data_IF_645045768758
#
_entry.id   IF_645045768758
#
_cell.length_a   1.000
_cell.length_b   1.000
_cell.length_c   1.000
_cell.angle_alpha   90.00
_cell.angle_beta   90.00
_cell.angle_gamma   90.00
#
_symmetry.space_group_name_H-M   'P 1'
#
loop_
_entity.id
_entity.type
_entity.pdbx_description
1 polymer ?
#
# COMPACT_ATOMS: atom_id res chain seq x y z
N UNK A 1 2.53 -2.78 5.84
CA UNK A 1 2.25 -3.50 7.39
C UNK A 1 1.60 -2.52 8.67
N UNK A 2 0.25 -2.78 8.82
CA UNK A 2 -0.08 -2.06 9.75
C UNK A 2 0.19 -2.88 11.08
N UNK A 3 0.56 -2.28 12.22
CA UNK A 3 0.62 -2.61 13.31
C UNK A 3 -0.98 -1.89 14.03
N UNK A 4 -1.80 -1.97 14.89
CA UNK A 4 -2.38 -1.46 15.85
C UNK A 4 -2.29 0.01 15.75
N UNK A 5 -0.87 0.35 15.84
CA UNK A 5 0.16 1.59 16.12
C UNK A 5 0.15 2.36 14.85
N UNK A 6 -0.06 1.92 13.74
CA UNK A 6 0.44 2.46 12.35
C UNK A 6 0.04 3.61 12.24
N UNK A 7 1.15 4.25 12.13
CA UNK A 7 0.80 5.39 11.35
C UNK A 7 0.33 5.32 9.79
N UNK A 8 -0.25 6.40 9.35
CA UNK A 8 -0.32 6.82 7.79
C UNK A 8 1.26 6.55 7.00
N UNK A 9 2.06 5.54 7.50
CA UNK A 9 3.46 5.57 7.13
C UNK A 9 3.69 4.58 5.92
N UNK A 10 3.08 4.52 5.25
CA UNK A 10 3.00 3.34 4.36
C UNK A 10 3.33 4.90 2.90
N UNK A 11 3.11 5.83 3.05
CA UNK A 11 3.02 6.85 1.63
C UNK A 11 3.65 7.66 2.68
N UNK A 12 4.69 7.75 3.65
CA UNK A 12 5.27 8.93 4.38
C UNK A 12 6.61 8.54 4.48
N UNK A 13 7.33 9.67 4.34
CA UNK A 13 8.65 9.56 5.17
C UNK A 13 9.40 8.93 5.98
N UNK A 14 8.24 8.61 6.90
CA UNK A 14 8.41 8.81 8.77
C UNK A 14 9.14 7.36 8.77
N UNK A 15 9.20 5.91 8.08
CA UNK A 15 9.99 4.94 8.28
C UNK A 15 10.85 4.71 7.36
N UNK A 16 11.38 5.61 6.53
CA UNK A 16 12.33 5.90 5.64
C UNK A 16 13.61 6.11 5.77
N UNK A 17 13.74 6.49 6.69
CA UNK A 17 15.06 6.71 7.84
C UNK A 17 16.03 5.22 7.06
N UNK A 18 15.56 4.52 8.09
CA UNK A 18 16.72 3.30 8.07
C UNK A 18 16.53 2.63 7.15
N UNK A 19 15.58 3.28 6.14
CA UNK A 19 16.11 2.29 4.19
C UNK A 19 17.18 2.99 3.82
N UNK A 20 17.01 4.57 4.07
CA UNK A 20 18.02 5.47 3.35
C UNK A 20 19.52 5.44 4.16
N UNK A 21 19.75 4.99 5.32
CA UNK A 21 21.39 4.71 6.33
C UNK A 21 21.69 3.42 5.43
N UNK A 22 20.63 2.73 4.80
CA UNK A 22 21.20 1.19 4.28
C UNK A 22 21.46 1.81 3.06
N UNK A 23 20.61 1.78 2.01
CA UNK A 23 21.04 2.37 0.99
C UNK A 23 22.20 2.91 0.57
N UNK A 24 22.35 3.73 1.73
CA UNK A 24 23.86 5.21 1.37
C UNK A 24 25.11 3.94 1.84
N UNK A 25 25.06 2.61 2.50
CA UNK A 25 26.30 2.02 2.52
C UNK A 25 26.15 1.21 1.65
N UNK A 26 25.05 0.80 0.89
CA UNK A 26 25.48 0.06 -0.28
C UNK A 26 25.14 0.90 -1.64
N UNK A 27 25.28 1.25 -1.84
CA UNK A 27 25.02 2.50 -3.18
C UNK A 27 26.66 2.31 -3.59
N UNK A 28 27.51 2.11 -3.06
CA UNK A 28 28.81 1.85 -3.49
C UNK A 28 29.10 0.23 -4.80
N UNK A 29 28.39 -0.31 -3.64
CA UNK A 29 28.29 -1.95 -4.11
C UNK A 29 27.11 -1.81 -5.25
N UNK A 30 26.35 -1.76 -5.77
CA UNK A 30 25.14 -1.73 -6.54
C UNK A 30 24.75 -0.03 -6.71
N UNK A 31 24.72 0.02 -8.48
CA UNK A 31 23.65 1.56 -8.24
C UNK A 31 22.17 1.52 -8.16
N UNK A 32 21.90 0.27 -8.39
CA UNK A 32 20.63 0.40 -8.15
C UNK A 32 20.07 0.78 -6.41
N UNK A 33 20.88 0.79 -5.04
CA UNK A 33 20.62 0.95 -4.19
C UNK A 33 20.82 2.75 -4.49
N UNK A 34 22.21 3.47 -4.92
CA UNK A 34 21.79 4.71 -5.18
C UNK A 34 20.53 5.54 -5.58
N UNK A 35 19.92 4.71 -6.77
CA UNK A 35 18.88 4.99 -7.14
C UNK A 35 17.95 5.12 -6.31
N UNK A 36 17.79 4.11 -5.88
CA UNK A 36 16.73 3.70 -4.22
C UNK A 36 17.04 4.93 -3.47
N UNK A 37 18.13 5.20 -3.01
CA UNK A 37 18.17 6.37 -2.04
C UNK A 37 17.87 7.62 -3.14
N UNK A 38 17.91 7.78 -3.71
CA UNK A 38 17.83 8.53 -4.98
C UNK A 38 16.00 9.02 -5.08
N UNK A 39 15.27 8.53 -5.01
CA UNK A 39 13.67 8.17 -4.77
C UNK A 39 12.97 8.25 -3.65
N UNK A 40 13.93 7.57 -2.39
CA UNK A 40 13.80 8.38 -0.71
C UNK A 40 13.74 9.72 -0.46
N UNK A 41 15.00 10.03 -1.53
CA UNK A 41 15.26 11.86 -0.89
C UNK A 41 14.46 12.21 -1.81
N UNK A 42 13.71 12.24 -3.41
CA UNK A 42 12.64 13.19 -4.22
C UNK A 42 11.40 12.99 -2.69
N UNK A 43 11.30 11.63 -2.17
CA UNK A 43 10.23 11.58 -0.90
C UNK A 43 10.10 12.74 0.13
N UNK A 44 11.68 12.80 0.52
CA UNK A 44 11.54 13.61 1.38
C UNK A 44 11.53 15.20 1.32
N UNK A 45 12.06 15.54 -0.31
CA UNK A 45 12.01 16.96 -0.71
C UNK A 45 10.18 17.27 -0.56
N UNK A 46 9.45 16.69 -1.25
CA UNK A 46 8.11 16.95 -0.96
C UNK A 46 7.39 16.31 0.08
N UNK A 47 7.86 15.93 1.21
CA UNK A 47 7.05 15.69 2.43
C UNK A 47 7.89 16.50 3.24
N UNK A 48 9.18 17.64 3.20
CA UNK A 48 9.63 18.29 4.13
C UNK A 48 9.05 20.15 3.50
N UNK A 49 8.73 21.03 4.36
CA UNK A 49 8.30 22.33 4.57
C UNK A 49 8.64 23.08 5.60
N UNK A 50 9.19 24.17 5.08
CA UNK A 50 9.80 25.10 6.40
C UNK A 50 11.19 24.05 6.83
N UNK A 51 11.45 23.19 6.52
CA UNK A 51 12.74 22.54 7.17
C UNK A 51 12.19 21.25 8.51
N UNK A 52 10.82 20.93 8.07
CA UNK A 52 10.05 20.38 8.69
C UNK A 52 9.69 19.08 8.24
N UNK A 53 9.16 17.99 8.34
CA UNK A 53 9.10 16.46 8.29
C UNK A 53 7.98 16.38 8.30
N UNK A 54 6.91 16.32 7.43
CA UNK A 54 5.30 15.86 7.53
C UNK A 54 5.12 14.32 6.87
N UNK A 55 4.16 14.00 7.60
CA UNK A 55 4.08 12.41 7.24
C UNK A 55 3.72 11.98 5.78
N UNK A 56 3.63 13.20 5.06
CA UNK A 56 4.08 12.28 3.84
C UNK A 56 3.55 13.85 2.61
N UNK A 57 3.41 13.31 1.32
CA UNK A 57 3.31 14.77 0.37
C UNK A 57 2.11 16.05 0.69
N UNK A 58 1.04 14.76 0.83
CA UNK A 58 -0.07 15.81 1.01
C UNK A 58 -0.72 16.27 2.43
N UNK A 59 0.11 15.54 3.48
CA UNK A 59 0.05 15.66 5.27
C UNK A 59 -0.15 17.55 5.52
N UNK A 60 0.75 17.93 4.66
CA UNK A 60 0.67 19.26 5.58
C UNK A 60 -0.77 20.34 4.92
N UNK A 61 -1.28 20.03 3.67
CA UNK A 61 -2.37 20.20 2.99
C UNK A 61 -3.66 19.53 3.74
N UNK A 62 -3.61 18.31 3.96
CA UNK A 62 -4.94 17.67 5.41
C UNK A 62 -4.86 18.59 6.50
N UNK A 63 -3.65 19.29 6.42
CA UNK A 63 -3.57 20.27 8.14
C UNK A 63 -3.52 19.09 9.09
N UNK A 64 -2.27 18.11 8.97
CA UNK A 64 -1.63 17.82 9.76
C UNK A 64 -0.23 18.46 10.34
N UNK A 65 -0.21 17.94 11.26
CA UNK A 65 1.46 18.65 12.01
C UNK A 65 2.37 17.79 11.42
N UNK A 66 3.65 18.55 11.14
CA UNK A 66 4.69 17.92 11.10
C UNK A 66 5.31 17.40 12.24
N UNK A 67 5.93 16.42 11.95
CA UNK A 67 6.73 15.55 12.96
C UNK A 67 8.07 15.79 13.41
N UNK A 68 8.60 16.56 14.42
CA UNK A 68 10.14 16.89 15.23
C UNK A 68 10.63 15.32 15.41
N UNK A 69 10.46 14.61 15.57
CA UNK A 69 10.94 13.35 16.29
C UNK A 69 11.84 12.76 14.50
N UNK A 70 10.53 12.68 13.99
CA UNK A 70 10.92 12.28 12.27
C UNK A 70 11.97 13.21 11.52
N UNK A 71 11.64 14.56 12.03
CA UNK A 71 12.37 14.91 11.08
C UNK A 71 14.16 14.92 11.60
N UNK A 72 14.28 15.01 12.73
CA UNK A 72 15.74 14.64 13.50
C UNK A 72 16.65 13.15 13.21
N UNK A 73 15.45 12.36 13.16
CA UNK A 73 15.55 11.15 12.21
C UNK A 73 16.13 10.93 10.77
N UNK A 74 15.19 11.36 10.38
CA UNK A 74 15.74 11.99 8.84
C UNK A 74 16.87 12.62 8.55
N UNK A 75 17.18 13.83 9.83
CA UNK A 75 17.80 14.55 9.15
C UNK A 75 19.40 13.51 9.82
N UNK A 76 19.40 12.51 10.64
CA UNK A 76 20.52 11.98 10.87
C UNK A 76 20.82 11.13 9.57
N UNK A 77 19.66 10.14 8.92
CA UNK A 77 19.97 9.22 7.75
C UNK A 77 20.50 10.35 6.54
N UNK A 78 20.13 11.57 6.04
CA UNK A 78 20.77 12.41 5.35
C UNK A 78 22.64 12.65 5.38
N UNK A 79 23.09 12.88 6.78
CA UNK A 79 24.09 12.94 7.19
C UNK A 79 24.84 11.52 6.84
N UNK A 80 24.10 10.45 7.14
CA UNK A 80 24.74 8.97 6.86
C UNK A 80 24.94 9.21 5.43
N UNK A 81 23.60 9.47 4.96
CA UNK A 81 24.15 9.37 3.27
C UNK A 81 24.91 9.99 2.65
N UNK A 82 25.26 11.53 2.96
CA UNK A 82 26.39 12.33 2.55
C UNK A 82 27.78 11.82 2.68
N UNK A 83 27.89 10.94 3.93
CA UNK A 83 29.13 10.86 4.66
C UNK A 83 29.36 9.26 3.92
N UNK A 84 28.34 8.32 3.38
CA UNK A 84 28.59 7.54 3.00
C UNK A 84 28.60 7.28 1.52
N UNK A 85 27.20 7.65 1.29
CA UNK A 85 26.34 7.62 -0.42
C UNK A 85 27.31 7.31 -1.41
N UNK A 86 28.07 8.12 -1.00
CA UNK A 86 29.60 8.80 -2.48
C UNK A 86 29.16 9.29 -3.43
N UNK A 87 29.59 9.58 -4.29
CA UNK A 87 28.67 10.66 -5.67
C UNK A 87 28.39 9.23 -6.30
N UNK A 88 27.27 9.09 -6.58
CA UNK A 88 26.45 8.12 -7.45
C UNK A 88 26.01 8.47 -8.48
N UNK A 89 26.29 7.86 -9.95
CA UNK A 89 26.50 7.94 -10.98
C UNK A 89 24.72 7.97 -10.97
N UNK A 90 24.63 8.52 -11.48
CA UNK A 90 22.79 8.92 -12.33
C UNK A 90 22.92 8.41 -13.33
N UNK A 91 23.27 6.95 -13.14
CA UNK A 91 22.90 5.89 -14.53
C UNK A 91 21.01 6.27 -14.65
N UNK A 92 20.58 6.08 -16.08
CA UNK A 92 19.25 5.67 -16.26
C UNK A 92 18.88 4.46 -16.19
N UNK A 93 19.24 3.76 -15.18
CA UNK A 93 18.91 2.58 -14.38
C UNK A 93 17.35 2.40 -14.48
N UNK A 94 16.26 2.11 -14.94
CA UNK A 94 15.25 2.22 -14.00
C UNK A 94 14.86 1.55 -12.75
N UNK A 95 14.73 2.30 -11.97
CA UNK A 95 14.48 1.59 -10.38
C UNK A 95 13.07 0.31 -10.65
N UNK A 96 13.77 -0.57 -9.92
CA UNK A 96 13.27 -1.60 -10.33
C UNK A 96 11.55 -2.16 -10.96
N UNK A 97 11.73 -2.56 -12.11
CA UNK A 97 10.66 -2.84 -12.73
C UNK A 97 10.17 -4.26 -12.48
N UNK A 98 8.95 -4.08 -11.71
CA UNK A 98 7.83 -5.13 -11.71
C UNK A 98 8.36 -5.96 -12.70
N UNK A 99 8.20 -7.14 -13.16
CA UNK A 99 8.45 -8.04 -15.13
C UNK A 99 6.32 -7.88 -15.06
N UNK A 100 6.21 -7.51 -16.31
CA UNK A 100 4.69 -7.77 -16.76
C UNK A 100 4.17 -9.16 -16.17
N UNK A 101 3.24 -9.20 -15.89
CA UNK A 101 2.34 -10.69 -15.16
C UNK A 101 2.15 -10.54 -13.77
N UNK A 102 2.81 -11.75 -13.17
CA UNK A 102 2.23 -11.77 -12.11
C UNK A 102 3.92 -12.44 -11.66
N UNK A 103 4.55 -11.57 -10.08
CA UNK A 103 5.73 -12.40 -9.78
C UNK A 103 5.10 -12.88 -8.28
N UNK A 104 5.62 -13.90 -7.91
CA UNK A 104 4.88 -14.67 -6.33
C UNK A 104 5.86 -14.94 -5.90
N UNK A 105 5.34 -14.84 -4.13
CA UNK A 105 6.68 -14.54 -3.16
C UNK A 105 5.83 -15.69 -2.43
N UNK A 106 6.39 -16.67 -2.54
CA UNK A 106 5.67 -18.09 -1.94
C UNK A 106 6.08 -18.13 -0.02
N UNK A 107 7.42 -17.37 0.36
CA UNK A 107 7.51 -17.07 1.97
C UNK A 107 6.28 -16.04 2.53
N UNK A 108 5.98 -14.90 1.51
CA UNK A 108 5.27 -14.20 2.70
C UNK A 108 3.57 -14.47 1.90
N UNK A 109 3.53 -15.22 0.86
CA UNK A 109 1.78 -15.51 0.18
C UNK A 109 1.36 -14.17 -0.26
N UNK A 110 2.46 -13.99 -1.58
CA UNK A 110 2.02 -12.51 -1.72
C UNK A 110 2.34 -12.95 -3.54
N UNK A 111 0.96 -11.98 -4.13
CA UNK A 111 1.30 -11.99 -5.50
C UNK A 111 1.83 -10.34 -6.12
N UNK A 112 2.57 -10.28 -6.32
CA UNK A 112 2.61 -8.62 -7.19
C UNK A 112 2.18 -8.77 -8.94
N UNK A 113 1.00 -7.99 -9.21
CA UNK A 113 0.54 -8.07 -10.64
C UNK A 113 1.11 -6.74 -11.36
N UNK A 114 1.47 -6.61 -12.22
CA UNK A 114 1.62 -5.38 -13.08
C UNK A 114 1.02 -5.80 -14.59
N UNK A 115 0.25 -5.09 -14.88
CA UNK A 115 -0.30 -5.06 -16.36
C UNK A 115 -0.77 -4.18 -16.98
N UNK A 116 -0.56 -3.62 -18.01
CA UNK A 116 0.13 -2.12 -18.75
C UNK A 116 0.17 -0.74 -17.49
N UNK A 117 -0.87 0.09 -17.63
CA UNK A 117 -0.63 0.68 -15.92
C UNK A 117 -1.15 0.42 -14.60
N UNK A 118 -1.20 -0.76 -14.40
CA UNK A 118 -1.79 -1.30 -12.94
C UNK A 118 -0.67 -1.71 -12.55
N UNK A 119 -0.46 -1.87 -11.52
CA UNK A 119 0.30 -2.25 -10.21
C UNK A 119 -0.71 -2.55 -8.96
N UNK A 120 -0.84 -3.93 -8.44
CA UNK A 120 -1.57 -4.43 -7.85
C UNK A 120 -0.66 -5.68 -6.68
N UNK A 121 -1.19 -5.88 -5.41
CA UNK A 121 -0.88 -6.39 -5.16
C UNK A 121 -1.88 -7.47 -3.96
N UNK A 122 -1.71 -8.76 -4.38
CA UNK A 122 -2.86 -9.78 -3.70
C UNK A 122 -2.02 -10.64 -2.13
N UNK A 123 -2.55 -10.52 -1.39
CA UNK A 123 -2.15 -11.32 -0.19
C UNK A 123 -2.47 -12.35 1.05
N UNK A 124 -2.41 -13.35 0.95
CA UNK A 124 -3.03 -14.19 1.66
C UNK A 124 -2.02 -14.38 2.93
N UNK A 125 -1.33 -13.79 3.32
CA UNK A 125 -0.18 -13.78 4.28
C UNK A 125 -1.14 -14.20 5.43
N UNK A 126 -0.61 -15.02 6.28
CA UNK A 126 -1.00 -15.71 7.56
C UNK A 126 -0.35 -15.69 8.83
N UNK A 127 0.72 -14.53 8.85
CA UNK A 127 1.60 -14.07 10.13
C UNK A 127 0.58 -12.78 10.72
N UNK A 128 0.27 -12.99 11.87
CA UNK A 128 -0.12 -12.45 12.97
C UNK A 128 1.12 -10.90 13.56
N UNK A 129 1.16 -9.86 13.29
CA UNK A 129 2.51 -8.85 13.99
C UNK A 129 1.58 -8.57 15.24
N UNK A 130 0.50 -8.52 15.30
CA UNK A 130 -0.49 -8.27 16.46
C UNK A 130 -1.34 -8.50 16.44
N UNK A 131 -2.58 -8.35 17.57
CA UNK A 131 -3.73 -8.58 18.11
C UNK A 131 -4.68 -7.63 16.80
N UNK A 132 -5.71 -8.18 16.02
CA UNK A 132 -6.14 -7.16 14.54
C UNK A 132 -5.37 -6.85 13.60
N UNK A 133 -4.01 -7.23 13.48
CA UNK A 133 -3.02 -6.73 12.69
C UNK A 133 -3.03 -7.80 11.26
N UNK A 134 -4.36 -8.59 11.47
CA UNK A 134 -4.75 -9.31 10.27
C UNK A 134 -4.62 -8.40 8.48
N UNK A 135 -4.30 -8.65 7.74
CA UNK A 135 -4.23 -8.00 6.12
C UNK A 135 -4.17 -9.13 5.35
N UNK A 136 -4.53 -10.59 5.43
CA UNK A 136 -4.61 -11.45 4.63
C UNK A 136 -5.72 -12.00 3.87
N UNK A 137 -6.28 -13.14 3.54
CA UNK A 137 -7.04 -13.37 3.04
C UNK A 137 -7.32 -13.28 1.62
N UNK A 138 -6.17 -13.36 1.03
CA UNK A 138 -6.43 -12.98 -0.41
C UNK A 138 -6.81 -12.10 -1.18
N UNK A 139 -6.68 -10.80 0.12
CA UNK A 139 -7.19 -9.33 -0.61
C UNK A 139 -6.74 -8.87 -1.19
N UNK A 140 -6.76 -7.63 -1.69
CA UNK A 140 -6.36 -6.74 -2.66
C UNK A 140 -5.46 -5.97 -1.86
N UNK A 141 -4.08 -5.94 -1.55
CA UNK A 141 -3.25 -4.96 -0.12
C UNK A 141 -2.98 -3.76 -0.87
N UNK A 142 -3.34 -3.95 -2.36
CA UNK A 142 -2.89 -2.61 -3.12
C UNK A 142 -2.98 -2.52 -4.63
N UNK A 143 -3.73 -1.35 -4.73
CA UNK A 143 -4.27 -1.53 -6.44
C UNK A 143 -3.79 0.25 -6.39
N UNK A 144 -2.78 0.55 -7.69
CA UNK A 144 -2.28 1.15 -7.86
C UNK A 144 -2.12 1.81 -9.66
N UNK A 145 -2.45 2.63 -9.97
CA UNK A 145 -2.58 3.00 -11.63
C UNK A 145 -1.28 4.48 -12.05
N UNK A 146 -0.94 4.32 -13.03
CA UNK A 146 0.34 5.13 -13.44
C UNK A 146 -0.26 6.67 -13.43
N UNK A 147 -1.89 6.58 -13.96
CA UNK A 147 -2.01 7.96 -13.80
C UNK A 147 -3.10 8.36 -13.14
N UNK A 148 -3.41 7.73 -11.98
CA UNK A 148 -4.39 7.50 -11.09
C UNK A 148 -4.34 7.69 -9.78
N UNK A 149 -2.68 7.14 -9.67
CA UNK A 149 -2.14 7.39 -8.26
C UNK A 149 -2.94 5.73 -8.12
N UNK A 150 -2.32 5.91 -6.37
CA UNK A 150 -3.18 4.40 -5.41
C UNK A 150 -4.44 4.78 -5.47
N UNK A 151 -5.57 3.90 -5.72
CA UNK A 151 -6.69 3.52 -5.45
C UNK A 151 -6.82 2.79 -4.07
N UNK A 152 -6.07 1.63 -3.80
CA UNK A 152 -6.62 1.17 -2.45
C UNK A 152 -5.32 0.84 -1.80
N UNK A 153 -5.11 0.37 -0.83
CA UNK A 153 -4.09 0.23 0.27
C UNK A 153 -4.47 -0.33 1.51
N UNK A 154 -4.05 -1.51 1.81
CA UNK A 154 -4.35 -2.14 2.83
C UNK A 154 -3.87 -1.70 4.19
N UNK A 155 -4.84 -1.60 5.35
CA UNK A 155 -4.76 -1.21 6.45
C UNK A 155 -4.70 -2.66 7.42
N UNK A 156 -4.64 -3.17 8.36
CA UNK A 156 -4.97 -3.86 9.00
C UNK A 156 -6.28 -4.11 9.41
N UNK A 157 -6.91 -5.22 9.59
CA UNK A 157 -8.23 -5.79 9.86
C UNK A 157 -9.01 -4.71 10.80
N UNK A 158 -8.31 -4.19 12.03
CA UNK A 158 -8.86 -3.56 13.27
C UNK A 158 -8.15 -2.31 13.34
N UNK A 159 -7.77 -1.31 12.11
CA UNK A 159 -7.16 -0.30 12.22
C UNK A 159 -8.42 0.68 13.08
N UNK A 160 -7.05 1.30 14.21
CA UNK A 160 -7.47 2.45 15.26
C UNK A 160 -6.74 3.87 14.76
N UNK A 161 -7.72 4.64 14.18
CA UNK A 161 -6.57 6.18 13.60
C UNK A 161 -6.34 6.54 15.03
N UNK A 162 -5.05 6.78 14.66
CA UNK A 162 -3.66 7.02 15.80
C UNK A 162 -3.40 8.78 15.08
N UNK A 163 -2.36 9.48 16.16
CA UNK A 163 -2.38 10.69 16.10
C UNK A 163 -0.75 10.33 15.17
N UNK A 164 -0.99 10.90 14.02
CA UNK A 164 0.02 10.50 12.40
C UNK A 164 1.84 10.53 12.83
N UNK A 165 2.08 11.72 13.77
CA UNK A 165 3.26 11.80 14.27
C UNK A 165 3.74 11.12 15.65
N UNK A 166 2.84 10.90 16.63
CA UNK A 166 3.32 10.46 17.74
C UNK A 166 2.57 9.09 18.01
N UNK A 167 2.72 8.39 17.20
CA UNK A 167 1.51 7.17 17.53
C UNK A 167 1.10 7.02 18.97
N UNK A 168 0.01 7.95 18.97
CA UNK A 168 -0.62 8.02 19.75
C UNK A 168 -1.92 7.67 19.50
N UNK A 169 -2.50 7.33 20.43
CA UNK A 169 -4.38 6.92 19.73
C UNK A 169 -4.89 8.27 20.08
N UNK A 170 -5.71 8.33 19.17
CA UNK A 170 -6.91 9.90 19.41
C UNK A 170 -7.91 9.31 20.91
N UNK A 171 -7.25 10.13 21.81
CA UNK A 171 -8.23 9.93 22.92
C UNK A 171 -9.85 9.52 22.96
N UNK A 172 -10.24 8.14 23.12
CA UNK A 172 -11.77 8.12 23.12
C UNK A 172 -12.03 7.57 21.39
N UNK A 173 -11.15 7.05 21.13
CA UNK A 173 -11.45 6.54 19.70
C UNK A 173 -11.31 5.29 19.67
N UNK A 174 -12.89 4.28 20.04
CA UNK A 174 -12.75 2.79 19.96
C UNK A 174 -13.41 2.63 19.11
N UNK A 175 -13.70 2.97 17.36
CA UNK A 175 -13.87 2.72 16.31
C UNK A 175 -12.88 2.32 15.62
N UNK A 176 -12.56 0.88 15.33
CA UNK A 176 -12.02 0.74 14.46
C UNK A 176 -12.46 0.52 12.88
N UNK A 177 -11.63 -0.02 11.94
CA UNK A 177 -12.16 0.00 10.21
C UNK A 177 -11.13 -0.56 9.91
N UNK A 178 -11.58 -1.06 8.67
CA UNK A 178 -10.35 -2.34 7.62
C UNK A 178 -10.63 -1.23 6.12
N UNK A 179 -9.68 -0.73 6.05
CA UNK A 179 -9.59 -0.27 5.49
C UNK A 179 -9.00 -0.82 3.92
N UNK A 180 -8.53 -2.35 4.08
CA UNK A 180 -8.35 -3.28 3.07
C UNK A 180 -9.61 -4.02 2.07
N UNK A 181 -9.89 -3.96 1.20
CA UNK A 181 -10.55 -4.43 0.60
C UNK A 181 -11.21 -6.23 0.94
N UNK A 182 -12.71 -6.43 1.84
CA UNK A 182 -12.64 -7.15 2.76
C UNK A 182 -14.28 -7.85 2.30
N UNK A 183 -15.02 -8.82 2.66
CA UNK A 183 -16.28 -9.63 2.97
C UNK A 183 -15.99 -9.29 4.42
N UNK A 184 -17.24 -8.88 4.97
CA UNK A 184 -17.83 -8.82 6.15
C UNK A 184 -19.22 -9.93 6.01
N UNK A 185 -19.15 -11.08 6.98
CA UNK A 185 -20.13 -11.73 7.62
C UNK A 185 -20.30 -11.88 8.75
N UNK A 186 -21.29 -11.34 9.47
CA UNK A 186 -21.44 -11.24 11.24
C UNK A 186 -20.28 -10.90 11.68
N UNK A 187 -19.80 -11.26 12.57
CA UNK A 187 -18.15 -11.04 13.09
C UNK A 187 -17.02 -11.56 12.32
N UNK A 188 -17.14 -12.15 11.03
CA UNK A 188 -15.77 -12.62 10.71
C UNK A 188 -15.26 -11.36 9.48
N UNK A 189 -14.32 -11.22 9.23
CA UNK A 189 -13.80 -10.39 8.14
C UNK A 189 -13.01 -11.59 7.28
N UNK A 190 -12.87 -11.62 6.18
CA UNK A 190 -12.32 -12.35 5.25
C UNK A 190 -10.21 -12.11 5.10
N UNK A 191 -10.32 -10.82 5.42
CA UNK A 191 -8.66 -10.72 5.83
C UNK A 191 -8.22 -11.29 6.80
N UNK A 192 -9.03 -12.09 7.58
CA UNK A 192 -8.52 -12.42 9.27
C UNK A 192 -8.48 -14.09 8.59
N UNK A 193 -8.64 -14.26 7.60
CA UNK A 193 -8.74 -15.81 7.01
C UNK A 193 -7.50 -16.24 6.62
N UNK A 194 -6.61 -16.94 7.83
CA UNK A 194 -5.14 -17.37 7.80
C UNK A 194 -5.00 -18.62 6.67
N UNK A 195 -6.10 -19.16 6.16
CA UNK A 195 -6.44 -20.90 5.44
C UNK A 195 -6.45 -20.43 3.66
N UNK A 196 -6.40 -18.75 3.64
CA UNK A 196 -6.55 -18.49 2.50
C UNK A 196 -5.28 -19.01 1.45
N UNK A 197 -5.48 -19.48 0.33
CA UNK A 197 -4.87 -19.87 -1.13
C UNK A 197 -4.66 -18.65 -1.85
N UNK A 198 -3.53 -18.51 -3.02
CA UNK A 198 -4.03 -17.96 -4.19
C UNK A 198 -3.59 -18.86 -4.95
N UNK A 199 -3.87 -18.85 -5.84
CA UNK A 199 -3.34 -19.28 -7.82
C UNK A 199 -3.63 -18.57 -8.53
N UNK A 200 -2.33 -18.31 -8.85
CA UNK A 200 -2.27 -17.58 -10.52
C UNK A 200 -2.91 -18.52 -11.41
N UNK A 201 -4.00 -18.28 -12.47
CA UNK A 201 -5.10 -18.75 -13.27
C UNK A 201 -4.15 -18.35 -14.70
N UNK A 202 -4.00 -17.29 -14.93
CA UNK A 202 -3.38 -16.35 -16.31
C UNK A 202 -2.39 -15.82 -15.43
N UNK A 203 -1.14 -15.53 -16.24
CA UNK A 203 0.12 -14.73 -16.43
C UNK A 203 0.63 -13.46 -17.38
N UNK A 204 -0.39 -13.69 -18.21
CA UNK A 204 -0.10 -13.06 -19.81
C UNK A 204 0.56 -11.56 -19.28
N UNK A 205 0.88 -11.04 -20.14
CA UNK A 205 1.75 -9.48 -20.38
C UNK A 205 0.57 -8.54 -20.60
N UNK A 206 -0.94 -8.99 -20.73
CA UNK A 206 -1.99 -8.02 -21.24
C UNK A 206 -2.88 -8.65 -20.33
N UNK A 207 -3.05 -9.72 -19.58
CA UNK A 207 -3.87 -10.35 -18.77
C UNK A 207 -3.41 -11.35 -17.66
N UNK A 208 -3.69 -10.40 -16.39
CA UNK A 208 -3.10 -11.64 -15.45
C UNK A 208 -4.49 -11.56 -14.43
N UNK A 209 -4.91 -12.96 -13.77
CA UNK A 209 -5.79 -13.14 -12.82
C UNK A 209 -5.14 -13.94 -12.33
N UNK A 210 -5.94 -13.88 -10.98
CA UNK A 210 -5.36 -14.62 -9.75
C UNK A 210 -6.68 -14.69 -8.98
N UNK A 211 -6.59 -15.80 -8.33
CA UNK A 211 -8.13 -16.70 -7.74
C UNK A 211 -7.71 -16.51 -6.11
N UNK A 212 -8.42 -16.44 -5.28
CA UNK A 212 -8.12 -16.52 -3.30
C UNK A 212 -9.14 -17.38 -3.44
N UNK A 213 -9.18 -18.39 -2.68
CA UNK A 213 -9.95 -19.13 -2.18
C UNK A 213 -9.45 -19.19 -0.38
N UNK A 214 -10.71 -18.69 0.30
CA UNK A 214 -10.85 -18.91 1.80
C UNK A 214 -11.60 -19.81 2.25
N UNK A 215 -11.65 -19.64 3.55
CA UNK A 215 -12.68 -20.97 4.02
C UNK A 215 -13.89 -20.72 3.54
N UNK A 216 -14.74 -19.83 3.38
CA UNK A 216 -16.27 -19.31 3.39
C UNK A 216 -16.72 -18.85 2.56
N UNK A 217 -15.06 -17.99 1.54
CA UNK A 217 -15.58 -16.73 0.32
C UNK A 217 -14.36 -16.91 -0.32
N UNK A 218 -14.60 -16.82 -1.66
CA UNK A 218 -13.40 -16.61 -2.90
C UNK A 218 -13.54 -15.27 -3.40
N UNK A 219 -12.25 -14.86 -3.70
CA UNK A 219 -12.19 -13.84 -4.96
C UNK A 219 -11.31 -14.46 -6.12
N UNK A 220 -11.53 -13.64 -6.97
CA UNK A 220 -11.11 -13.79 -8.38
C UNK A 220 -10.80 -12.33 -9.02
N UNK A 221 -9.63 -12.37 -9.12
CA UNK A 221 -8.90 -10.44 -9.94
C UNK A 221 -8.59 -11.03 -11.26
N UNK A 222 -9.19 -9.93 -11.95
CA UNK A 222 -8.08 -9.79 -13.45
C UNK A 222 -8.22 -8.83 -13.84
N UNK A 223 -6.77 -8.33 -14.17
CA UNK A 223 -6.15 -7.18 -14.37
C UNK A 223 -5.85 -7.01 -15.78
N UNK A 224 -6.66 -6.58 -17.19
CA UNK A 224 -5.96 -5.77 -18.62
C UNK A 224 -5.32 -3.95 -18.46
N UNK A 225 -5.17 -4.16 -19.22
CA UNK A 225 -4.50 -2.70 -19.75
C UNK A 225 -5.52 -1.52 -19.52
N UNK A 226 -6.88 -2.11 -19.72
CA UNK A 226 -8.20 -0.86 -19.64
C UNK A 226 -8.71 -1.40 -18.12
N UNK A 227 -8.56 -2.25 -17.64
CA UNK A 227 -9.79 -2.85 -16.33
C UNK A 227 -9.36 -3.80 -15.43
N UNK A 228 -9.62 -3.30 -14.04
CA UNK A 228 -9.40 -4.22 -13.02
C UNK A 228 -11.09 -4.97 -12.73
N UNK A 229 -11.02 -6.37 -12.81
CA UNK A 229 -12.46 -6.94 -12.62
C UNK A 229 -12.06 -7.37 -11.51
N UNK A 230 -13.05 -7.84 -9.95
CA UNK A 230 -13.12 -8.27 -8.80
C UNK A 230 -14.12 -9.01 -8.93
N UNK A 231 -14.28 -10.27 -9.00
CA UNK A 231 -15.71 -11.36 -8.46
C UNK A 231 -15.32 -11.62 -7.26
N UNK A 232 -16.20 -11.58 -5.97
CA UNK A 232 -16.52 -11.98 -5.17
C UNK A 232 -17.53 -12.97 -4.90
N UNK A 233 -17.19 -14.29 -3.68
CA UNK A 233 -18.12 -15.01 -3.53
C UNK A 233 -17.95 -14.93 -2.36
N UNK A 234 -19.55 -15.59 -1.49
CA UNK A 234 -19.37 -15.79 -0.12
C UNK A 234 -20.47 -17.07 -0.13
N UNK A 235 -19.72 -18.61 0.12
CA UNK A 235 -21.10 -19.07 1.22
C UNK A 235 -22.10 -18.69 2.10
N UNK A 236 -21.73 -17.73 3.30
CA UNK A 236 -22.02 -17.16 4.22
C UNK A 236 -23.04 -16.03 4.20
N UNK A 237 -22.89 -15.52 2.78
CA UNK A 237 -23.40 -14.18 2.74
C UNK A 237 -22.81 -13.13 3.34
N UNK A 238 -22.96 -11.56 3.29
CA UNK A 238 -22.28 -10.62 3.72
C UNK A 238 -22.02 -9.89 2.64
N UNK A 239 -21.26 -8.45 3.06
CA UNK A 239 -21.21 -7.52 2.18
C UNK A 239 -19.74 -7.66 2.18
N UNK A 240 -19.60 -7.29 0.86
CA UNK A 240 -18.16 -6.53 0.43
C UNK A 240 -17.88 -5.18 0.10
N UNK A 241 -16.57 -5.14 1.36
CA UNK A 241 -16.46 -3.48 1.22
C UNK A 241 -15.31 -3.36 0.38
N UNK A 242 -15.31 -2.33 -0.22
CA UNK A 242 -13.85 -1.65 -1.49
C UNK A 242 -13.62 -0.26 -0.91
N UNK A 243 -13.15 -0.23 -0.23
CA UNK A 243 -12.42 1.33 0.27
C UNK A 243 -11.44 1.83 -0.85
N UNK A 244 -11.72 3.15 -1.42
CA UNK A 244 -11.03 3.64 -2.57
C UNK A 244 -10.47 5.20 -2.10
N UNK A 245 -9.18 5.23 -2.01
CA UNK A 245 -8.22 6.48 -2.02
C UNK A 245 -8.56 7.59 -3.15
N UNK A 246 -9.42 8.85 -3.13
CA UNK A 246 -9.70 9.54 -3.72
C UNK A 246 -8.90 10.80 -3.04
N UNK A 247 -9.02 11.64 -4.10
CA UNK A 247 -8.41 13.22 -4.11
C UNK A 247 -9.43 14.26 -2.84
N UNK A 248 -9.22 14.34 -2.04
CA UNK A 248 -10.45 15.40 -1.52
C UNK A 248 -11.72 16.12 -2.09
N UNK A 249 -10.82 16.90 -3.39
CA UNK A 249 -11.68 17.72 -4.15
C UNK A 249 -12.07 16.57 -5.29
N UNK A 250 -11.89 15.41 -5.47
CA UNK A 250 -12.62 14.32 -6.52
C UNK A 250 -14.17 14.51 -6.41
N UNK A 251 -14.72 14.94 -7.48
CA UNK A 251 -16.67 14.86 -7.15
C UNK A 251 -17.08 13.48 -7.15
N UNK A 252 -17.07 12.84 -6.60
CA UNK A 252 -17.84 11.22 -6.13
C UNK A 252 -19.44 11.49 -6.80
N UNK A 253 -19.70 11.05 -8.08
CA UNK A 253 -21.14 10.29 -8.97
C UNK A 253 -21.28 9.34 -8.80
N UNK A 254 -22.62 8.92 -8.45
CA UNK A 254 -23.01 7.25 -7.89
C UNK A 254 -24.47 7.38 -8.80
N UNK A 255 -25.00 6.50 -9.66
CA UNK A 255 -26.32 6.06 -9.90
C UNK A 255 -25.94 4.55 -10.03
N UNK A 256 -27.47 3.78 -9.74
CA UNK A 256 -27.42 2.33 -9.92
C UNK A 256 -26.53 1.53 -10.18
N UNK A 257 -25.84 0.53 -9.52
CA UNK A 257 -24.57 0.00 -10.26
C UNK A 257 -23.50 0.48 -10.99
N UNK A 258 -23.40 2.25 -11.00
CA UNK A 258 -22.08 2.99 -10.75
C UNK A 258 -21.49 4.04 -10.14
N UNK A 259 -20.36 3.92 -9.88
CA UNK A 259 -19.89 4.96 -9.48
C UNK A 259 -18.85 5.13 -9.96
N UNK A 260 -18.61 7.21 -10.00
CA UNK A 260 -17.33 7.50 -10.57
C UNK A 260 -16.99 8.46 -9.59
N UNK A 261 -15.50 8.71 -9.54
CA UNK A 261 -14.47 9.19 -8.64
C UNK A 261 -13.20 9.76 -9.27
N UNK A 262 -13.14 10.82 -9.70
CA UNK A 262 -12.62 11.65 -10.71
C UNK A 262 -12.81 10.86 -11.80
N UNK A 263 -11.31 10.47 -12.08
CA UNK A 263 -10.81 9.56 -13.53
C UNK A 263 -11.80 7.89 -13.60
N UNK A 264 -11.75 7.42 -12.36
CA UNK A 264 -12.22 6.40 -12.38
C UNK A 264 -13.63 5.95 -11.92
N UNK A 265 -13.89 5.13 -12.99
CA UNK A 265 -15.14 4.05 -13.10
C UNK A 265 -15.22 3.09 -12.46
N UNK A 266 -16.24 2.79 -11.61
CA UNK A 266 -16.73 1.05 -11.32
C UNK A 266 -18.12 1.14 -11.53
N UNK A 267 -18.03 -0.29 -11.99
CA UNK A 267 -19.62 -0.84 -11.90
C UNK A 267 -19.47 -1.78 -11.48
N UNK A 268 -20.78 -1.83 -10.58
CA UNK A 268 -21.29 -3.35 -9.15
C UNK A 268 -21.94 -4.48 -10.48
#
# INVERSE_FOLDING_TARGET
>A
FGTRHNKWTYWGSRTSDGALEGLAHLAPLDPLFARAADAVLGLYERCTHDGLLYGGPMARDAGEPPCIHHTFCHAKALCELYHYGGESPAGDAPLLTVPEGVSAYQNGNLLLCRVGGWRATVSACDFVYADGGDNGGGSLTLLWHERLGPLCAATMARYTPVEPHNMQYLRNSEETYCFTPHIESGEKLSVCDRSARLTVECAQADCVRVAAQGAWFSFRYEFTPETVRIQVCSQEGGTFSLPIIADKAARVAGQEGEIRIGGLRMRA
#
